data_IF_449198654920
#
_entry.id   IF_449198654920
#
_cell.length_a   1.000
_cell.length_b   1.000
_cell.length_c   1.000
_cell.angle_alpha   90.00
_cell.angle_beta   90.00
_cell.angle_gamma   90.00
#
_symmetry.space_group_name_H-M   'P 1'
#
loop_
_entity.id
_entity.type
_entity.pdbx_description
1 polymer ?
#
# COMPACT_ATOMS: atom_id res chain seq x y z
N UNK A 1 3.74 9.43 -17.26
CA UNK A 1 4.66 8.73 -15.69
C UNK A 1 4.50 8.97 -14.26
N UNK A 2 4.12 7.90 -13.60
CA UNK A 2 3.69 7.52 -12.42
C UNK A 2 4.73 8.07 -10.75
N UNK A 3 4.62 8.79 -10.29
CA UNK A 3 5.41 9.84 -9.32
C UNK A 3 4.65 8.65 -7.90
N UNK A 4 5.38 8.26 -7.16
CA UNK A 4 5.10 7.99 -6.08
C UNK A 4 6.56 8.61 -4.88
N UNK A 5 5.85 9.11 -3.99
CA UNK A 5 6.40 9.74 -3.27
C UNK A 5 5.77 9.21 -1.65
N UNK A 6 7.15 9.08 -0.97
CA UNK A 6 7.14 8.22 0.23
C UNK A 6 7.43 9.16 1.48
N UNK A 7 7.00 9.29 2.48
CA UNK A 7 7.29 10.13 4.03
C UNK A 7 7.74 8.92 5.13
N UNK A 8 8.04 7.58 4.64
CA UNK A 8 8.23 6.58 5.76
C UNK A 8 8.85 5.84 5.09
N UNK A 9 9.89 4.82 5.74
CA UNK A 9 10.41 3.61 5.21
C UNK A 9 11.45 4.01 4.11
N UNK A 10 11.84 5.01 3.74
CA UNK A 10 12.86 5.24 3.47
C UNK A 10 14.44 4.51 2.92
N UNK A 11 14.68 3.89 4.27
CA UNK A 11 15.78 2.97 4.17
C UNK A 11 15.23 1.51 3.36
N UNK A 12 14.04 0.96 3.86
CA UNK A 12 13.55 -0.47 3.27
C UNK A 12 12.95 0.10 1.88
N UNK A 13 12.80 1.02 1.23
CA UNK A 13 12.61 1.20 -0.42
C UNK A 13 14.46 1.07 -0.76
N UNK A 14 15.01 1.41 -0.20
CA UNK A 14 16.25 1.86 -0.80
C UNK A 14 17.10 0.41 -0.71
N UNK A 15 16.83 -0.55 0.55
CA UNK A 15 17.43 -1.57 0.69
C UNK A 15 16.93 -3.03 -0.24
N UNK A 16 15.97 -2.37 -0.76
CA UNK A 16 15.03 -3.44 -1.31
C UNK A 16 14.02 -4.45 -0.55
N UNK A 17 13.71 -3.96 0.93
CA UNK A 17 12.98 -5.06 2.51
C UNK A 17 11.83 -4.21 1.24
N UNK A 18 11.24 -2.96 1.28
CA UNK A 18 9.44 -2.61 0.99
C UNK A 18 9.67 -2.52 -0.59
N UNK A 19 8.78 -3.59 -0.98
CA UNK A 19 8.92 -3.82 -2.98
C UNK A 19 6.86 -3.56 -3.15
N UNK A 20 6.40 -2.78 -2.27
CA UNK A 20 5.07 -2.51 -2.39
C UNK A 20 5.29 -0.80 -1.60
N UNK A 21 3.76 -0.35 -2.00
CA UNK A 21 2.85 0.61 -1.40
C UNK A 21 1.52 0.42 -1.97
N UNK A 22 0.49 0.79 -0.37
CA UNK A 22 -0.72 0.76 -0.79
C UNK A 22 -1.58 2.39 -0.35
N UNK A 23 -1.91 2.65 -2.19
CA UNK A 23 -2.15 4.04 -2.05
C UNK A 23 -3.62 3.99 -1.96
N UNK A 24 -4.27 5.08 -2.01
CA UNK A 24 -5.70 5.66 -2.56
C UNK A 24 -5.75 5.56 -4.20
N UNK A 25 -6.73 4.92 -4.45
CA UNK A 25 -6.87 4.64 -5.92
C UNK A 25 -6.57 6.57 -6.65
N UNK A 26 -5.70 6.27 -7.42
CA UNK A 26 -5.57 7.42 -8.31
C UNK A 26 -6.87 7.32 -9.57
N UNK A 27 -6.82 8.38 -10.39
CA UNK A 27 -7.48 8.93 -11.69
C UNK A 27 -7.39 7.76 -13.08
N UNK A 28 -5.73 7.38 -12.65
CA UNK A 28 -5.20 7.01 -13.65
C UNK A 28 -4.45 5.96 -13.30
N UNK A 29 -5.52 4.57 -12.62
CA UNK A 29 -4.36 3.98 -11.78
C UNK A 29 -3.23 3.23 -12.64
N UNK A 30 -1.81 2.50 -11.87
CA UNK A 30 -0.93 1.86 -11.89
C UNK A 30 -1.24 0.81 -13.03
N UNK A 31 -0.60 0.50 -14.08
CA UNK A 31 -0.79 -0.98 -14.57
C UNK A 31 0.58 -1.41 -14.84
N UNK A 32 0.77 -3.39 -14.83
CA UNK A 32 1.44 -3.86 -14.47
C UNK A 32 2.63 -3.72 -16.13
N UNK A 33 3.87 -3.23 -15.73
CA UNK A 33 4.87 -3.01 -16.86
C UNK A 33 5.25 -1.38 -16.56
N UNK A 34 4.07 -0.38 -16.02
CA UNK A 34 4.81 0.52 -16.31
C UNK A 34 5.65 0.93 -15.35
N UNK A 35 6.49 2.08 -15.53
CA UNK A 35 7.95 2.34 -15.33
C UNK A 35 7.16 3.36 -13.97
N UNK A 36 7.73 2.95 -12.72
CA UNK A 36 7.32 3.30 -11.55
C UNK A 36 8.86 4.97 -11.32
N UNK A 37 8.70 5.85 -10.92
CA UNK A 37 9.41 6.85 -10.21
C UNK A 37 9.30 7.12 -8.35
N UNK A 38 9.83 6.66 -7.76
CA UNK A 38 10.25 6.64 -6.24
C UNK A 38 10.93 7.51 -5.97
N UNK A 39 10.00 8.63 -5.37
CA UNK A 39 10.87 9.63 -4.64
C UNK A 39 10.82 9.82 -3.18
N UNK A 40 11.54 10.19 -2.54
CA UNK A 40 11.24 10.87 -0.92
C UNK A 40 11.32 12.01 -0.80
N UNK A 41 9.96 12.31 0.25
CA UNK A 41 9.67 13.28 0.22
C UNK A 41 9.49 14.48 -0.81
N UNK A 42 8.31 13.88 -1.84
CA UNK A 42 8.05 15.04 -3.32
C UNK A 42 7.69 16.20 -2.75
N UNK A 43 7.94 16.88 -3.93
CA UNK A 43 7.34 18.23 -3.54
C UNK A 43 7.73 19.04 -2.24
N UNK A 44 8.97 18.64 -1.87
CA UNK A 44 9.63 19.35 -0.93
C UNK A 44 11.24 19.90 -0.88
N UNK A 45 11.44 20.89 -0.43
CA UNK A 45 12.85 20.86 -0.20
C UNK A 45 13.75 19.46 -0.29
N UNK A 46 13.64 18.58 0.61
CA UNK A 46 14.25 17.36 0.73
C UNK A 46 13.96 16.24 -0.03
N UNK A 47 13.04 16.56 -1.17
CA UNK A 47 12.91 15.72 -2.03
C UNK A 47 14.29 14.79 -2.71
N UNK A 48 14.29 13.78 -2.95
CA UNK A 48 15.88 12.98 -3.44
C UNK A 48 14.60 11.32 -4.21
N UNK A 49 15.30 11.36 -5.73
CA UNK A 49 15.30 9.93 -6.11
C UNK A 49 15.63 9.01 -5.24
N UNK A 50 14.51 7.53 -5.03
CA UNK A 50 14.86 6.86 -4.54
C UNK A 50 15.25 5.35 -5.05
N UNK A 51 14.65 5.54 -6.33
CA UNK A 51 14.50 4.32 -7.03
C UNK A 51 13.58 4.45 -8.74
N UNK A 52 14.19 3.85 -9.28
CA UNK A 52 13.22 3.85 -10.94
C UNK A 52 12.76 2.40 -10.65
N UNK A 53 12.09 1.81 -11.31
CA UNK A 53 11.37 0.19 -11.55
C UNK A 53 9.83 0.23 -12.14
N UNK A 54 9.91 -1.06 -12.50
CA UNK A 54 8.87 -1.78 -12.74
C UNK A 54 7.66 -1.70 -12.19
N UNK A 55 6.15 -1.52 -12.29
CA UNK A 55 5.14 -2.34 -11.64
C UNK A 55 5.47 -3.94 -11.95
N UNK A 56 5.70 -4.47 -11.08
CA UNK A 56 5.05 -6.21 -11.57
C UNK A 56 3.83 -6.73 -11.07
N UNK A 57 3.05 -6.02 -10.03
CA UNK A 57 1.74 -6.83 -9.57
C UNK A 57 1.35 -5.27 -9.21
N UNK A 58 -0.24 -5.31 -9.76
CA UNK A 58 -1.22 -4.55 -9.29
C UNK A 58 -2.42 -4.99 -8.87
N UNK A 59 -2.71 -4.81 -7.69
CA UNK A 59 -4.78 -4.85 -7.58
C UNK A 59 -5.50 -3.98 -6.95
N UNK A 60 -6.63 -4.18 -6.65
CA UNK A 60 -7.36 -3.06 -6.12
C UNK A 60 -7.91 -4.04 -4.72
N UNK A 61 -7.58 -2.62 -3.38
CA UNK A 61 -8.25 -3.74 -2.22
C UNK A 61 -9.40 -2.70 -1.68
N UNK A 62 -9.77 -3.02 -1.07
CA UNK A 62 -10.72 -2.10 -0.17
C UNK A 62 -10.03 -2.88 1.46
N UNK A 63 -9.80 -1.51 2.43
CA UNK A 63 -9.99 -1.93 3.69
C UNK A 63 -10.58 -1.18 4.71
N UNK A 64 -10.59 -1.89 5.84
CA UNK A 64 -11.56 -1.42 6.80
C UNK A 64 -11.41 -2.31 7.91
N UNK A 65 -11.52 -1.22 8.73
CA UNK A 65 -11.49 -2.00 10.64
C UNK A 65 -13.19 -2.54 10.65
N UNK A 66 -12.75 -4.02 11.51
CA UNK A 66 -13.69 -4.56 12.00
C UNK A 66 -13.83 -4.42 13.54
N UNK A 67 -14.35 -4.84 14.61
CA UNK A 67 -14.84 -5.76 15.79
C UNK A 67 -14.81 -6.78 15.88
N UNK A 68 -14.26 -7.62 16.49
CA UNK A 68 -13.76 -8.42 16.95
C UNK A 68 -13.53 -9.00 18.31
N UNK A 69 -14.61 -9.72 19.04
CA UNK A 69 -14.41 -10.08 20.29
C UNK A 69 -13.46 -9.25 21.08
N UNK A 70 -13.99 -7.69 20.94
CA UNK A 70 -13.04 -7.22 22.00
C UNK A 70 -11.93 -6.51 21.04
N UNK A 71 -11.08 -6.94 20.07
CA UNK A 71 -10.34 -6.10 19.46
C UNK A 71 -10.81 -5.36 17.90
N UNK A 72 -10.10 -4.45 17.98
CA UNK A 72 -10.52 -3.89 16.34
C UNK A 72 -9.43 -4.74 15.43
N UNK A 73 -9.89 -5.10 13.97
CA UNK A 73 -9.28 -5.59 13.20
C UNK A 73 -8.94 -5.28 11.72
N UNK A 74 -7.94 -5.04 11.20
CA UNK A 74 -7.80 -4.63 9.63
C UNK A 74 -8.56 -5.88 8.70
N UNK A 75 -9.50 -5.57 8.02
CA UNK A 75 -10.37 -5.99 7.08
C UNK A 75 -9.80 -5.81 5.77
N UNK A 76 -9.23 -6.83 4.93
CA UNK A 76 -8.87 -6.43 3.02
C UNK A 76 -10.28 -7.55 2.34
N UNK A 77 -10.63 -6.54 1.40
CA UNK A 77 -11.18 -7.22 0.06
C UNK A 77 -10.50 -7.24 -1.12
N UNK A 78 -9.95 -7.80 -1.46
CA UNK A 78 -9.31 -7.59 -2.79
C UNK A 78 -10.65 -7.72 -4.36
N UNK A 79 -10.33 -6.48 -5.12
CA UNK A 79 -11.39 -7.22 -6.19
C UNK A 79 -10.49 -8.15 -7.04
N UNK A 80 -11.54 -9.55 -7.51
CA UNK A 80 -11.04 -10.19 -8.46
C UNK A 80 -12.07 -10.66 -9.12
N UNK A 81 -11.97 -11.22 -10.58
CA UNK A 81 -12.92 -11.70 -11.33
C UNK A 81 -14.34 -10.59 -11.24
N UNK A 82 -14.24 -9.56 -11.15
CA UNK A 82 -15.49 -8.17 -10.61
C UNK A 82 -16.10 -8.34 -9.45
N UNK A 83 -15.65 -9.28 -8.63
CA UNK A 83 -16.14 -9.44 -6.80
C UNK A 83 -15.18 -9.40 -6.15
N UNK A 84 -15.55 -8.32 -4.81
CA UNK A 84 -15.10 -8.40 -3.71
C UNK A 84 -14.50 -9.99 -3.03
N UNK A 85 -13.41 -10.12 -2.89
CA UNK A 85 -12.95 -11.53 -2.25
C UNK A 85 -12.35 -11.36 -0.68
N UNK A 86 -13.31 -11.02 0.55
CA UNK A 86 -11.98 -11.56 1.85
C UNK A 86 -11.07 -12.08 1.49
N UNK A 87 -10.07 -11.28 2.07
CA UNK A 87 -8.53 -12.00 2.11
C UNK A 87 -8.70 -12.74 3.07
N UNK A 88 -8.08 -13.49 3.18
CA UNK A 88 -7.53 -14.10 4.86
C UNK A 88 -6.37 -13.61 5.67
N UNK A 89 -6.52 -13.86 7.28
CA UNK A 89 -5.59 -13.17 7.55
C UNK A 89 -4.24 -12.87 7.65
N UNK A 90 -3.81 -14.42 7.11
CA UNK A 90 -2.25 -14.61 6.44
C UNK A 90 -1.84 -13.89 5.05
N UNK A 91 -2.74 -13.16 4.02
CA UNK A 91 -2.84 -12.55 3.41
C UNK A 91 -2.50 -11.12 3.43
N UNK A 92 -3.55 -10.55 4.50
CA UNK A 92 -3.46 -9.41 5.01
C UNK A 92 -2.30 -9.17 6.37
N UNK A 93 -1.98 -10.32 6.65
CA UNK A 93 -0.59 -9.79 7.43
C UNK A 93 0.77 -9.66 6.54
N UNK A 94 0.72 -10.57 5.32
CA UNK A 94 1.84 -10.12 4.41
C UNK A 94 1.67 -9.20 3.60
N UNK A 95 0.43 -8.18 3.15
CA UNK A 95 0.21 -7.06 2.73
C UNK A 95 1.06 -6.20 3.95
N UNK A 96 0.78 -6.01 4.93
CA UNK A 96 1.68 -4.85 6.14
C UNK A 96 2.75 -4.86 5.95
N UNK A 97 3.08 -6.58 5.97
CA UNK A 97 4.59 -7.02 6.14
C UNK A 97 5.15 -6.11 4.81
N UNK A 98 4.86 -6.11 4.02
CA UNK A 98 5.32 -6.00 2.48
C UNK A 98 5.30 -4.84 2.07
N UNK A 99 4.49 -4.13 3.19
CA UNK A 99 4.26 -2.54 2.77
C UNK A 99 5.27 -1.66 3.78
N UNK A 100 5.87 -2.93 4.69
CA UNK A 100 7.25 -1.87 5.55
C UNK A 100 6.42 -2.09 6.65
N UNK A 101 5.78 -1.93 7.26
CA UNK A 101 4.60 -2.29 8.79
C UNK A 101 5.06 -3.44 9.39
N UNK A 102 5.26 -3.66 10.90
CA UNK A 102 6.10 -4.89 11.26
C UNK A 102 4.49 -5.67 11.95
N UNK A 103 3.29 -5.15 11.70
CA UNK A 103 1.80 -5.84 11.57
C UNK A 103 0.92 -5.52 11.17
N UNK A 104 -0.50 -5.90 11.14
CA UNK A 104 -1.66 -5.55 10.38
C UNK A 104 -1.89 -4.67 11.43
N UNK A 105 -2.13 -4.33 12.84
CA UNK A 105 -2.25 -3.26 13.80
C UNK A 105 -1.22 -2.54 13.46
N UNK A 106 -0.13 -1.95 13.32
CA UNK A 106 0.54 -0.74 12.98
C UNK A 106 0.13 -0.28 11.93
N UNK A 107 -0.26 -1.15 10.57
CA UNK A 107 -0.61 -0.70 9.77
C UNK A 107 -2.11 -0.16 9.57
N UNK A 108 -3.14 -0.74 10.43
CA UNK A 108 -4.20 -0.13 10.85
C UNK A 108 -4.20 1.27 10.97
N UNK A 109 -3.19 1.41 12.30
CA UNK A 109 -3.05 2.21 12.99
C UNK A 109 -2.66 4.03 12.08
N UNK A 110 -1.59 3.23 11.10
CA UNK A 110 -1.21 4.46 10.14
C UNK A 110 -2.43 4.67 9.11
N UNK A 111 -3.01 4.40 8.41
CA UNK A 111 -4.20 4.11 7.89
C UNK A 111 -5.20 4.93 8.17
N UNK A 112 -5.57 4.50 9.35
CA UNK A 112 -6.60 5.15 10.57
C UNK A 112 -6.32 6.66 10.41
N UNK A 113 -5.04 7.39 11.14
CA UNK A 113 -4.57 8.36 11.28
C UNK A 113 -4.63 9.42 9.99
N UNK A 114 -4.68 8.30 8.62
CA UNK A 114 -4.23 9.31 7.66
C UNK A 114 -5.16 9.08 6.48
N UNK A 115 -5.94 8.28 6.57
CA UNK A 115 -7.37 8.09 5.44
C UNK A 115 -8.57 7.86 6.07
N UNK A 116 -9.76 8.28 5.65
CA UNK A 116 -10.87 7.31 5.92
C UNK A 116 -10.97 5.95 5.34
N UNK A 117 -11.28 4.92 5.86
CA UNK A 117 -11.58 3.75 5.74
C UNK A 117 -12.30 4.01 4.72
N UNK A 118 -12.59 2.56 4.35
CA UNK A 118 -13.76 2.35 3.24
C UNK A 118 -13.43 2.73 2.13
N UNK A 119 -12.52 3.31 1.95
CA UNK A 119 -12.34 3.87 0.15
C UNK A 119 -11.42 2.45 -0.38
N UNK A 120 -11.48 2.75 -1.80
CA UNK A 120 -10.50 1.68 -2.72
C UNK A 120 -9.10 2.22 -2.66
N UNK A 121 -8.41 1.13 -2.63
CA UNK A 121 -7.12 1.54 -2.42
C UNK A 121 -6.26 0.63 -3.34
N UNK A 122 -5.34 0.81 -4.19
CA UNK A 122 -4.43 0.51 -5.49
C UNK A 122 -3.04 -0.31 -4.50
N UNK A 123 -3.07 -1.68 -4.85
CA UNK A 123 -1.64 -2.32 -4.05
C UNK A 123 -0.90 -2.02 -5.51
N UNK A 124 -0.06 -1.96 -5.09
CA UNK A 124 1.60 -1.45 -5.98
C UNK A 124 2.82 -2.37 -5.73
N UNK A 125 3.24 -3.05 -6.61
CA UNK A 125 4.21 -4.21 -6.30
C UNK A 125 5.64 -3.69 -7.22
N UNK A 126 6.84 -4.00 -7.26
CA UNK A 126 7.93 -3.71 -8.03
C UNK A 126 8.87 -4.68 -7.57
#
# INVERSE_FOLDING_TARGET
MPLIGFTVFKEKVLNGTKRQTVRKLRKHPIKVGDTLYLYWKLQTKECAKLLVTKCTEHFLVNIFSEYWVGRQRIRITKFENSEWIPMSYKETLDIAIRDGFKDDVEMLTWFTAKHPLSQIFEVIRW
#
